data_IF_937466333829
#
_entry.id   IF_937466333829
#
_cell.length_a   1.000
_cell.length_b   1.000
_cell.length_c   1.000
_cell.angle_alpha   90.00
_cell.angle_beta   90.00
_cell.angle_gamma   90.00
#
_symmetry.space_group_name_H-M   'P 1'
#
loop_
_entity.id
_entity.type
_entity.pdbx_description
1 polymer ?
#
# COMPACT_ATOMS: atom_id res chain seq x y z
N UNK A 1 -5.76 -6.17 -26.09
CA UNK A 1 -3.97 -5.93 -26.74
C UNK A 1 -3.09 -6.63 -25.65
N UNK A 2 -2.71 -7.88 -26.71
CA UNK A 2 -1.53 -8.72 -25.93
C UNK A 2 -0.27 -8.05 -26.11
N UNK A 3 0.37 -7.16 -24.94
CA UNK A 3 2.20 -6.78 -24.86
C UNK A 3 2.52 -7.88 -24.94
N UNK A 4 3.59 -7.79 -25.33
CA UNK A 4 4.71 -8.31 -25.60
C UNK A 4 5.40 -8.98 -24.33
N UNK A 5 5.48 -8.48 -23.16
CA UNK A 5 5.52 -9.09 -21.90
C UNK A 5 4.36 -8.51 -20.67
N UNK A 6 4.75 -9.14 -19.40
CA UNK A 6 4.05 -9.17 -18.20
C UNK A 6 3.49 -7.88 -17.67
N UNK A 7 2.51 -7.31 -17.17
CA UNK A 7 3.07 -5.95 -16.54
C UNK A 7 3.47 -6.17 -15.23
N UNK A 8 4.07 -7.39 -14.74
CA UNK A 8 5.20 -7.50 -13.51
C UNK A 8 6.21 -7.27 -14.18
N UNK A 9 6.97 -7.87 -15.62
CA UNK A 9 7.91 -7.93 -16.18
C UNK A 9 8.38 -6.30 -16.78
N UNK A 10 7.06 -5.61 -17.38
CA UNK A 10 7.18 -4.27 -17.47
C UNK A 10 7.48 -3.30 -17.02
N UNK A 11 6.99 -3.31 -15.69
CA UNK A 11 7.36 -2.70 -14.39
C UNK A 11 8.40 -3.31 -13.81
N UNK A 12 8.89 -3.88 -13.86
CA UNK A 12 10.58 -4.60 -13.11
C UNK A 12 11.79 -3.94 -13.74
N UNK A 13 11.45 -3.87 -15.00
CA UNK A 13 12.48 -3.28 -16.06
C UNK A 13 12.78 -2.05 -16.07
N UNK A 14 11.26 -1.12 -16.48
CA UNK A 14 11.17 -0.10 -16.45
C UNK A 14 11.18 1.08 -15.39
N UNK A 15 10.54 0.86 -14.13
CA UNK A 15 10.80 1.23 -12.94
C UNK A 15 12.37 1.96 -12.38
N UNK A 16 13.35 1.06 -12.82
CA UNK A 16 14.34 1.21 -12.36
C UNK A 16 15.10 2.55 -12.88
N UNK A 17 14.74 2.18 -14.69
CA UNK A 17 14.99 3.24 -15.12
C UNK A 17 14.51 4.99 -15.01
N UNK A 18 13.67 4.61 -13.88
CA UNK A 18 13.11 6.44 -13.65
C UNK A 18 13.45 6.69 -12.40
N UNK A 19 14.32 5.72 -11.72
CA UNK A 19 14.82 5.80 -10.40
C UNK A 19 13.86 5.45 -9.63
N UNK A 20 12.46 4.94 -10.11
CA UNK A 20 11.37 4.66 -8.95
C UNK A 20 11.71 3.40 -8.33
N UNK A 21 11.65 3.29 -6.78
CA UNK A 21 11.79 1.78 -6.54
C UNK A 21 10.69 1.30 -6.05
N UNK A 22 9.53 1.52 -6.15
CA UNK A 22 8.22 0.55 -6.20
C UNK A 22 7.08 1.22 -6.33
N UNK A 23 5.83 1.01 -6.22
CA UNK A 23 4.69 1.82 -6.70
C UNK A 23 3.88 1.25 -5.28
N UNK A 24 2.28 2.82 -5.54
CA UNK A 24 1.46 2.09 -4.84
C UNK A 24 0.30 1.33 -5.64
N UNK A 25 -0.35 0.37 -4.82
CA UNK A 25 -1.15 -0.50 -5.72
C UNK A 25 -2.83 -0.16 -4.98
N UNK A 26 -2.86 1.25 -5.70
CA UNK A 26 -4.16 2.08 -5.35
C UNK A 26 -5.54 0.80 -5.76
N UNK A 27 -6.45 1.04 -4.64
CA UNK A 27 -7.57 -0.36 -4.96
C UNK A 27 -6.62 -1.94 -5.56
N UNK A 28 -5.91 -1.99 -5.06
CA UNK A 28 -5.10 -3.23 -4.68
C UNK A 28 -4.75 -3.91 -3.57
N UNK A 29 -6.26 -4.66 -2.79
CA UNK A 29 -5.95 -4.56 -1.44
C UNK A 29 -4.52 -6.02 -1.31
N UNK A 30 -3.93 -6.18 -2.41
CA UNK A 30 -2.86 -6.95 -2.57
C UNK A 30 -2.10 -6.89 -3.81
N UNK A 31 -0.64 -7.01 -3.49
CA UNK A 31 -0.29 -6.48 -4.72
C UNK A 31 0.49 -8.67 -5.38
N UNK A 32 0.10 -9.00 -6.22
CA UNK A 32 0.03 -10.17 -6.16
C UNK A 32 1.97 -10.41 -6.67
N UNK A 33 2.50 -11.38 -5.70
CA UNK A 33 3.67 -12.05 -5.41
C UNK A 33 4.53 -12.04 -6.61
N UNK A 34 4.06 -12.49 -8.02
CA UNK A 34 4.71 -12.19 -9.15
C UNK A 34 5.58 -10.89 -9.67
N UNK A 35 4.69 -10.13 -9.28
CA UNK A 35 5.99 -8.45 -9.43
C UNK A 35 6.97 -8.21 -8.56
N UNK A 36 6.94 -8.93 -7.03
CA UNK A 36 8.12 -8.77 -6.40
C UNK A 36 8.55 -10.14 -6.98
N UNK A 37 9.08 -11.21 -7.83
CA UNK A 37 9.58 -12.19 -7.87
C UNK A 37 10.18 -11.44 -9.43
N UNK A 38 9.61 -10.81 -10.26
CA UNK A 38 9.87 -10.16 -11.55
C UNK A 38 10.74 -9.05 -11.18
N UNK A 39 10.35 -8.30 -10.16
CA UNK A 39 11.48 -7.50 -9.68
C UNK A 39 12.95 -7.76 -9.30
N UNK A 40 13.16 -9.00 -8.43
CA UNK A 40 14.31 -9.67 -8.28
C UNK A 40 14.96 -10.77 -8.93
N UNK A 41 14.09 -10.85 -10.05
CA UNK A 41 15.36 -11.21 -11.45
C UNK A 41 15.94 -10.25 -12.34
N UNK A 42 15.48 -8.95 -11.87
CA UNK A 42 16.20 -7.83 -11.99
C UNK A 42 17.18 -7.57 -11.39
N UNK A 43 17.46 -7.94 -10.23
CA UNK A 43 18.06 -6.92 -9.67
C UNK A 43 17.98 -6.20 -8.24
N UNK A 44 16.80 -5.90 -8.70
CA UNK A 44 16.27 -5.01 -7.38
C UNK A 44 14.67 -4.78 -7.09
N UNK A 45 14.93 -5.27 -5.44
CA UNK A 45 13.42 -5.81 -5.22
C UNK A 45 12.46 -4.41 -5.23
N UNK A 46 11.25 -4.19 -5.75
CA UNK A 46 10.22 -3.22 -5.75
C UNK A 46 9.72 -2.98 -4.52
N UNK A 47 9.23 -2.15 -3.97
CA UNK A 47 8.64 -1.61 -2.60
C UNK A 47 7.49 -1.43 -3.23
N UNK A 48 6.54 -2.85 -3.09
CA UNK A 48 4.90 -2.78 -3.27
C UNK A 48 4.35 -2.40 -2.04
N UNK A 49 3.66 -1.57 -1.90
CA UNK A 49 2.86 -1.00 -1.58
C UNK A 49 1.07 -1.33 -1.25
N UNK A 50 0.48 -1.92 -1.34
CA UNK A 50 -1.08 -2.78 -1.17
C UNK A 50 -1.79 -1.56 -0.51
N UNK A 51 -3.35 -1.69 -1.00
CA UNK A 51 -4.39 -0.67 -0.43
C UNK A 51 -4.51 -1.67 1.10
N UNK A 52 -5.16 -0.75 1.88
CA UNK A 52 -5.86 -1.76 3.23
C UNK A 52 -4.38 -1.81 3.65
N UNK A 53 -3.36 -1.68 3.88
CA UNK A 53 -2.23 -2.31 4.42
C UNK A 53 -1.44 -3.78 3.52
N UNK A 54 -2.27 -4.14 3.08
CA UNK A 54 -1.65 -5.64 2.25
C UNK A 54 -2.23 -6.66 3.17
N UNK A 55 -3.61 -6.41 3.72
CA UNK A 55 -4.58 -7.02 4.80
C UNK A 55 -5.18 -8.20 4.60
N UNK A 56 -5.54 -7.95 3.00
CA UNK A 56 -6.59 -8.47 2.14
C UNK A 56 -6.17 -9.67 1.58
N UNK A 57 -7.52 -10.57 1.56
CA UNK A 57 -7.66 -11.80 1.03
C UNK A 57 -8.22 -11.31 -0.47
N UNK A 58 -7.39 -10.42 -0.95
CA UNK A 58 -8.00 -10.79 -2.86
C UNK A 58 -6.68 -11.64 -3.22
N UNK A 59 -7.12 -11.87 -4.25
CA UNK A 59 -6.52 -13.07 -5.36
C UNK A 59 -6.52 -14.20 -4.68
N UNK A 60 -7.72 -15.00 -3.77
CA UNK A 60 -7.41 -15.81 -3.31
C UNK A 60 -6.04 -15.91 -1.64
N UNK A 61 -5.68 -15.04 -1.77
CA UNK A 61 -4.61 -15.31 -0.42
C UNK A 61 -4.85 -15.17 1.26
N UNK A 62 -4.31 -16.33 1.98
CA UNK A 62 -4.56 -16.46 3.44
C UNK A 62 -4.51 -14.87 3.56
N UNK A 63 -4.72 -14.57 4.84
CA UNK A 63 -4.99 -13.43 5.55
C UNK A 63 -3.16 -13.37 5.71
N UNK A 64 -2.77 -12.06 5.44
CA UNK A 64 -0.85 -12.00 5.89
C UNK A 64 0.05 -12.65 4.80
N UNK A 65 -0.51 -13.11 3.90
CA UNK A 65 0.10 -13.68 2.53
C UNK A 65 1.25 -13.26 2.50
N UNK A 66 0.41 -11.49 1.88
CA UNK A 66 1.63 -10.61 1.39
C UNK A 66 2.98 -10.28 1.88
N UNK A 67 2.64 -10.47 3.52
CA UNK A 67 4.34 -9.86 4.36
C UNK A 67 5.41 -11.07 3.74
N UNK A 68 5.25 -11.99 2.86
CA UNK A 68 6.28 -12.48 2.33
C UNK A 68 6.76 -11.65 1.36
N UNK A 69 6.33 -11.14 0.43
CA UNK A 69 6.84 -9.88 -0.04
C UNK A 69 6.81 -8.43 -0.75
N UNK A 70 6.04 -7.58 0.23
CA UNK A 70 5.42 -6.69 0.68
C UNK A 70 6.52 -5.98 1.45
N UNK A 71 7.11 -4.77 1.35
CA UNK A 71 7.83 -4.19 2.52
C UNK A 71 7.00 -3.22 2.98
N UNK A 72 5.97 -2.56 1.79
CA UNK A 72 5.05 -1.55 2.50
C UNK A 72 3.85 -2.02 2.03
N UNK A 73 2.92 -1.04 2.26
CA UNK A 73 1.52 -1.03 2.50
C UNK A 73 0.66 0.88 2.65
N UNK A 74 -0.48 0.59 2.23
CA UNK A 74 -1.01 2.34 2.61
C UNK A 74 -2.70 1.82 2.75
N UNK A 75 -3.21 3.32 3.67
CA UNK A 75 -5.13 2.64 3.22
C UNK A 75 -4.90 3.49 4.29
N UNK A 76 -6.73 2.79 4.61
CA UNK A 76 -7.50 3.19 5.79
C UNK A 76 -7.35 1.93 6.73
N UNK A 77 -5.75 2.04 7.54
CA UNK A 77 -5.96 0.47 8.62
C UNK A 77 -6.40 0.91 9.80
N UNK A 78 -7.03 0.38 10.73
CA UNK A 78 -7.49 1.07 12.15
C UNK A 78 -9.12 1.67 11.85
N UNK A 79 -9.23 1.31 11.19
CA UNK A 79 -10.82 2.72 10.91
C UNK A 79 -11.62 1.98 11.37
N UNK A 80 -12.52 3.04 12.47
CA UNK A 80 -13.66 2.53 13.14
C UNK A 80 -14.81 2.11 12.31
N UNK A 81 -14.58 3.27 11.94
CA UNK A 81 -15.90 3.25 10.77
C UNK A 81 -15.76 3.95 9.46
N UNK A 82 -16.12 3.40 8.41
CA UNK A 82 -15.89 4.17 6.54
C UNK A 82 -17.43 4.87 6.89
N UNK A 83 -17.29 6.64 7.01
CA UNK A 83 -18.19 7.39 7.00
C UNK A 83 -19.16 7.56 5.88
N UNK A 84 -20.11 8.08 5.00
CA UNK A 84 -20.25 8.61 4.25
C UNK A 84 -19.50 9.93 3.38
N UNK A 85 -19.33 9.60 2.32
CA UNK A 85 -18.58 10.59 1.17
C UNK A 85 -16.82 9.99 1.19
N UNK A 86 -17.07 8.43 1.80
CA UNK A 86 -15.74 7.69 1.81
C UNK A 86 -14.37 8.25 2.52
N UNK A 87 -15.06 8.78 3.56
CA UNK A 87 -14.42 9.64 4.78
C UNK A 87 -14.15 8.09 5.73
N UNK A 88 -12.56 8.68 6.23
CA UNK A 88 -12.37 7.14 7.63
C UNK A 88 -12.89 8.17 8.69
N UNK A 89 -13.05 7.03 9.76
CA UNK A 89 -13.39 7.89 11.03
C UNK A 89 -12.08 6.80 12.24
N UNK A 90 -11.24 7.28 12.45
CA UNK A 90 -9.98 6.67 13.25
C UNK A 90 -10.73 6.45 14.53
N UNK A 91 -10.27 5.62 15.48
CA UNK A 91 -10.71 5.41 16.87
C UNK A 91 -9.70 6.13 18.07
N UNK A 92 -10.06 6.70 18.85
CA UNK A 92 -9.61 7.56 19.70
C UNK A 92 -8.16 7.10 20.43
N UNK A 93 -8.31 5.64 20.92
CA UNK A 93 -6.84 4.76 21.20
C UNK A 93 -6.39 4.40 19.39
N UNK A 94 -5.36 4.86 19.56
CA UNK A 94 -5.02 4.48 18.02
C UNK A 94 -4.63 2.67 18.11
N UNK A 95 -4.94 1.90 17.27
CA UNK A 95 -4.51 0.36 16.89
C UNK A 95 -3.33 0.21 16.87
N UNK A 96 -2.33 -1.11 16.65
CA UNK A 96 -1.42 -1.46 16.00
C UNK A 96 -1.48 -1.37 14.77
N UNK A 97 -0.89 -1.57 14.04
CA UNK A 97 -0.08 -2.03 12.66
C UNK A 97 0.20 -2.95 12.68
N UNK A 98 -0.79 -3.82 12.85
CA UNK A 98 -0.24 -5.52 12.77
C UNK A 98 0.95 -6.39 12.01
N UNK A 99 1.03 -5.88 10.50
CA UNK A 99 1.63 -6.14 9.75
C UNK A 99 2.95 -5.75 10.05
N UNK A 100 3.26 -4.61 10.55
CA UNK A 100 4.75 -3.61 11.13
C UNK A 100 4.82 -4.67 12.67
N UNK A 101 3.82 -4.95 13.08
CA UNK A 101 4.05 -5.73 14.73
C UNK A 101 4.28 -6.92 14.27
N UNK A 102 4.61 -7.51 13.41
CA UNK A 102 4.84 -9.28 13.04
C UNK A 102 5.45 -9.27 12.34
N UNK A 103 6.42 -8.23 11.69
CA UNK A 103 7.71 -8.29 10.64
C UNK A 103 8.65 -7.60 12.11
N UNK A 104 9.42 -8.62 12.92
CA UNK A 104 10.11 -8.64 13.93
C UNK A 104 11.75 -7.59 13.74
N UNK A 105 11.66 -7.62 11.92
CA UNK A 105 12.96 -6.68 11.45
C UNK A 105 12.63 -5.18 11.01
N UNK A 106 11.30 -4.91 11.81
CA UNK A 106 10.91 -3.07 11.03
C UNK A 106 11.49 -2.86 9.87
N UNK A 107 10.89 -3.47 8.84
CA UNK A 107 11.73 -3.57 7.17
C UNK A 107 9.90 -2.51 7.04
N UNK A 108 9.02 -3.62 7.43
CA UNK A 108 7.70 -3.16 6.95
C UNK A 108 7.30 -1.16 7.43
N UNK A 109 6.91 -0.50 6.29
CA UNK A 109 6.46 0.68 6.33
C UNK A 109 5.01 0.75 5.75
N UNK A 110 4.38 0.96 6.91
CA UNK A 110 2.46 1.49 6.70
C UNK A 110 2.34 3.22 6.13
N UNK A 111 1.43 3.30 5.44
CA UNK A 111 1.22 4.64 5.55
C UNK A 111 -0.47 5.44 5.60
N UNK A 112 -0.62 5.41 6.62
CA UNK A 112 -2.20 5.83 6.95
C UNK A 112 -2.42 7.08 5.54
N UNK A 113 -4.02 6.82 5.52
CA UNK A 113 -4.69 7.28 4.72
C UNK A 113 -6.04 7.93 4.50
N UNK A 114 -6.62 9.12 4.48
CA UNK A 114 -7.47 9.52 4.93
C UNK A 114 -8.08 10.63 3.58
N UNK A 115 -8.27 10.31 2.38
CA UNK A 115 -8.35 10.60 1.09
C UNK A 115 -9.38 11.96 1.46
N UNK A 116 -10.44 12.02 1.56
CA UNK A 116 -11.82 12.85 2.49
C UNK A 116 -11.47 13.92 2.98
N UNK A 117 -11.07 13.24 4.21
CA UNK A 117 -10.95 14.21 5.20
C UNK A 117 -10.11 15.64 4.86
N UNK A 118 -10.70 16.59 5.57
CA UNK A 118 -9.96 18.21 5.73
C UNK A 118 -9.31 18.05 6.96
N UNK A 119 -9.70 17.08 8.22
CA UNK A 119 -9.31 16.85 9.75
C UNK A 119 -7.79 15.93 9.95
N UNK A 120 -7.24 15.64 9.50
CA UNK A 120 -6.20 15.04 9.52
C UNK A 120 -5.69 14.31 10.89
N UNK A 121 -6.04 15.20 11.92
CA UNK A 121 -5.39 15.04 13.23
C UNK A 121 -5.43 13.58 13.67
N UNK A 122 -6.75 13.10 13.99
CA UNK A 122 -6.33 11.32 14.17
C UNK A 122 -5.88 10.74 13.25
N UNK A 123 -5.50 10.88 11.85
CA UNK A 123 -4.90 10.20 10.88
C UNK A 123 -3.40 9.89 11.22
N UNK A 124 -2.99 11.36 11.87
CA UNK A 124 -1.61 11.21 11.63
C UNK A 124 -1.26 10.93 13.54
N UNK A 125 -2.05 11.08 14.12
CA UNK A 125 -1.57 10.35 15.52
C UNK A 125 -1.98 9.01 15.51
N UNK A 126 -2.49 8.10 14.50
CA UNK A 126 -2.31 7.01 14.46
C UNK A 126 -1.29 6.41 14.08
N UNK A 127 -0.54 7.66 12.77
CA UNK A 127 0.30 7.13 12.15
C UNK A 127 1.98 7.48 13.13
N UNK A 128 1.63 8.49 14.15
CA UNK A 128 3.00 8.83 14.76
C UNK A 128 2.74 7.52 15.88
N UNK A 129 2.22 7.41 16.23
CA UNK A 129 2.15 5.98 17.65
C UNK A 129 2.30 4.66 16.70
N UNK A 130 2.77 4.62 15.41
CA UNK A 130 2.89 3.51 14.69
C UNK A 130 3.84 3.54 14.36
N UNK A 131 5.11 4.18 13.86
CA UNK A 131 5.96 4.97 13.16
C UNK A 131 5.32 4.60 11.88
N UNK A 132 4.71 4.97 11.36
CA UNK A 132 3.87 4.57 9.82
C UNK A 132 3.60 6.08 9.21
N UNK A 133 4.39 6.06 8.00
CA UNK A 133 3.85 6.98 7.24
C UNK A 133 2.14 7.71 7.14
N UNK A 134 2.28 9.10 6.24
CA UNK A 134 0.91 9.35 6.03
C UNK A 134 0.62 9.55 4.58
N UNK A 135 -0.35 9.04 3.69
CA UNK A 135 -0.05 9.18 1.91
C UNK A 135 -1.02 10.90 2.12
N UNK A 136 -0.80 11.66 2.06
CA UNK A 136 -1.60 13.22 1.89
C UNK A 136 -2.21 13.14 0.29
N UNK A 137 -3.45 12.88 0.14
CA UNK A 137 -3.94 12.82 -1.04
C UNK A 137 -4.56 14.12 -0.66
N UNK A 138 -3.60 15.01 -2.14
CA UNK A 138 -4.71 16.57 -2.13
C UNK A 138 -4.88 16.76 -3.37
N UNK A 139 -4.01 16.01 -4.67
CA UNK A 139 -5.09 16.12 -6.13
C UNK A 139 -4.79 14.99 -6.36
N UNK A 140 -6.38 14.83 -7.39
CA UNK A 140 -6.48 13.55 -7.73
C UNK A 140 -5.76 13.39 -9.51
N UNK A 141 -5.03 12.06 -9.45
CA UNK A 141 -4.54 11.74 -11.07
C UNK A 141 -5.95 11.53 -11.93
N UNK A 142 -6.29 12.38 -12.96
CA UNK A 142 -7.10 12.32 -14.03
C UNK A 142 -6.92 10.96 -14.78
N UNK A 143 -8.29 10.32 -14.85
CA UNK A 143 -8.04 9.72 -16.05
C UNK A 143 -8.63 9.99 -17.15
N UNK A 144 -7.19 9.67 -18.15
CA UNK A 144 -7.25 9.96 -19.64
C UNK A 144 -8.15 8.78 -20.45
N UNK A 145 -9.26 9.18 -21.25
CA UNK A 145 -9.67 7.91 -21.57
C UNK A 145 -9.56 8.33 -23.13
N UNK A 146 -8.88 8.30 -23.82
CA UNK A 146 -8.32 8.09 -25.52
C UNK A 146 -9.09 7.73 -26.28
#
# INVERSE_FOLDING_TARGET
RRELASDPEVLASTLPTWGVDGFNGDTMQAVPEEYWRASLAHGRPLALEPEGGGYGAAYSLPPLASLNWTSMGWGYWWASMQLPAGTTQYGAAPGVDRLKWLDPEGRRMTHVCDRWQKHRGPAMQLAFFNGAGYVPWENIRGIWNG
#
